data_IF_861996178662
#
_entry.id   IF_861996178662
#
_cell.length_a   1.000
_cell.length_b   1.000
_cell.length_c   1.000
_cell.angle_alpha   90.00
_cell.angle_beta   90.00
_cell.angle_gamma   90.00
#
_symmetry.space_group_name_H-M   'P 1'
#
loop_
_entity.id
_entity.type
_entity.pdbx_description
1 polymer ?
#
# COMPACT_ATOMS: atom_id res chain seq x y z
N UNK A 1 13.91 17.97 -62.28
CA UNK A 1 12.41 17.53 -61.48
C UNK A 1 13.23 16.52 -60.40
N UNK A 2 13.33 17.17 -59.56
CA UNK A 2 13.71 16.67 -57.78
C UNK A 2 12.49 16.79 -57.28
N UNK A 3 12.12 15.96 -56.82
CA UNK A 3 10.83 15.67 -55.84
C UNK A 3 11.57 15.73 -54.40
N UNK A 4 11.53 16.52 -53.21
CA UNK A 4 11.89 16.35 -52.39
C UNK A 4 11.11 16.41 -51.29
N UNK A 5 10.61 15.08 -50.74
CA UNK A 5 9.51 14.46 -49.46
C UNK A 5 10.11 15.32 -48.13
N UNK A 6 9.04 15.75 -47.80
CA UNK A 6 9.00 16.25 -46.47
C UNK A 6 8.90 15.03 -45.96
N UNK A 7 9.32 14.63 -45.02
CA UNK A 7 9.60 13.93 -44.11
C UNK A 7 8.68 14.85 -42.65
N UNK A 8 7.51 14.27 -42.72
CA UNK A 8 6.25 14.77 -41.49
C UNK A 8 6.98 14.06 -40.47
N UNK A 9 7.51 15.58 -39.50
CA UNK A 9 7.99 14.79 -37.85
C UNK A 9 6.59 14.47 -36.94
N UNK A 10 6.00 13.51 -36.78
CA UNK A 10 5.14 12.84 -36.04
C UNK A 10 5.70 13.97 -34.55
N UNK A 11 5.23 14.85 -34.02
CA UNK A 11 4.72 14.98 -32.80
C UNK A 11 4.41 14.39 -31.54
N UNK A 12 5.36 14.00 -30.65
CA UNK A 12 4.37 13.32 -29.91
C UNK A 12 2.97 13.68 -29.21
N UNK A 13 2.34 13.47 -28.97
CA UNK A 13 0.91 13.36 -28.07
C UNK A 13 1.32 13.22 -26.77
N UNK A 14 1.80 14.45 -26.27
CA UNK A 14 1.65 14.56 -24.30
C UNK A 14 0.58 14.63 -24.10
N UNK A 15 -0.34 13.48 -23.86
CA UNK A 15 -1.29 13.27 -23.16
C UNK A 15 -1.47 13.58 -21.99
N UNK A 16 -1.81 14.84 -21.50
CA UNK A 16 -1.96 15.38 -20.61
C UNK A 16 -2.63 14.59 -19.62
N UNK A 17 -2.23 14.03 -18.35
CA UNK A 17 -3.13 13.08 -17.71
C UNK A 17 -4.21 13.91 -17.20
N UNK A 18 -5.24 13.66 -17.50
CA UNK A 18 -6.52 14.19 -16.91
C UNK A 18 -6.48 14.26 -15.57
N UNK A 19 -6.78 15.68 -14.55
CA UNK A 19 -6.45 15.56 -13.37
C UNK A 19 -8.00 15.60 -12.76
N UNK A 20 -9.03 15.08 -13.79
CA UNK A 20 -10.62 14.95 -13.40
C UNK A 20 -10.99 13.83 -12.79
N UNK A 21 -10.40 12.84 -13.23
CA UNK A 21 -9.98 11.60 -12.09
C UNK A 21 -10.23 11.40 -11.06
N UNK A 22 -10.64 11.40 -9.28
CA UNK A 22 -11.13 11.45 -8.29
C UNK A 22 -11.20 10.22 -7.75
N UNK A 23 -10.13 9.89 -6.34
CA UNK A 23 -11.15 8.63 -5.85
C UNK A 23 -11.59 9.05 -4.29
N UNK A 24 -13.01 9.21 -3.93
CA UNK A 24 -13.26 9.56 -2.63
C UNK A 24 -13.31 8.66 -1.71
N UNK A 25 -12.78 8.66 -0.79
CA UNK A 25 -13.38 7.75 0.53
C UNK A 25 -13.68 8.15 1.62
N UNK A 26 -14.75 7.61 2.28
CA UNK A 26 -15.73 8.63 3.10
C UNK A 26 -15.84 7.24 4.46
N UNK A 27 -15.71 7.62 5.63
CA UNK A 27 -16.08 6.98 7.14
C UNK A 27 -16.76 7.94 7.50
N UNK A 28 -17.90 7.40 8.45
CA UNK A 28 -19.27 8.39 9.11
C UNK A 28 -19.85 7.01 9.72
N UNK A 29 -20.12 8.07 10.75
CA UNK A 29 -21.77 7.20 11.61
C UNK A 29 -22.55 6.77 10.18
N UNK A 30 -23.05 5.75 10.27
CA UNK A 30 -24.10 5.09 9.15
C UNK A 30 -25.18 6.08 9.57
N UNK A 31 -26.51 6.30 8.67
CA UNK A 31 -27.67 7.07 8.80
C UNK A 31 -28.53 7.40 7.29
N UNK A 32 -29.57 7.33 6.72
CA UNK A 32 -30.27 7.33 5.99
C UNK A 32 -29.59 8.42 4.94
N UNK A 33 -29.30 8.76 3.84
CA UNK A 33 -29.56 9.34 3.04
C UNK A 33 -27.94 10.27 2.71
N UNK A 34 -26.78 9.18 3.34
CA UNK A 34 -25.33 9.65 3.11
C UNK A 34 -25.01 9.45 2.30
N UNK A 35 -25.33 8.48 1.17
CA UNK A 35 -25.29 7.55 -0.17
C UNK A 35 -25.67 9.27 -1.60
N UNK A 36 -27.21 9.29 -0.89
CA UNK A 36 -27.53 10.43 -1.82
C UNK A 36 -27.20 11.85 -1.78
N UNK A 37 -26.18 12.06 -0.63
CA UNK A 37 -25.45 13.29 -0.28
C UNK A 37 -24.29 13.50 -0.88
N UNK A 38 -23.34 12.72 -0.92
CA UNK A 38 -22.58 11.96 -1.21
C UNK A 38 -22.90 12.32 -3.22
N UNK A 39 -23.61 11.35 -3.82
CA UNK A 39 -23.70 11.03 -4.79
C UNK A 39 -24.62 12.75 -5.66
N UNK A 40 -25.31 13.21 -4.50
CA UNK A 40 -25.93 14.12 -5.04
C UNK A 40 -24.91 15.40 -5.30
N UNK A 41 -23.90 15.49 -4.44
CA UNK A 41 -22.86 16.89 -4.28
C UNK A 41 -21.83 16.07 -5.80
N UNK A 42 -21.68 14.85 -6.02
CA UNK A 42 -21.05 14.75 -7.55
C UNK A 42 -21.82 15.24 -8.94
N UNK A 43 -22.99 14.73 -9.10
CA UNK A 43 -24.03 15.48 -9.58
C UNK A 43 -24.22 16.90 -9.92
N UNK A 44 -24.27 17.74 -8.60
CA UNK A 44 -24.01 19.09 -8.74
C UNK A 44 -23.05 19.81 -9.24
N UNK A 45 -21.79 19.06 -9.62
CA UNK A 45 -20.64 19.66 -10.18
C UNK A 45 -20.23 19.23 -11.64
N UNK A 46 -21.50 18.32 -12.06
CA UNK A 46 -21.45 17.50 -13.39
C UNK A 46 -20.49 16.25 -12.95
N UNK A 47 -20.02 16.18 -12.14
CA UNK A 47 -19.16 14.72 -11.96
C UNK A 47 -19.85 13.25 -12.34
N UNK A 48 -19.06 12.02 -12.74
CA UNK A 48 -19.57 10.75 -13.36
C UNK A 48 -18.62 9.91 -12.33
N UNK A 49 -19.39 9.06 -11.88
CA UNK A 49 -18.97 7.94 -11.19
C UNK A 49 -18.75 6.71 -12.31
N UNK A 50 -17.65 6.37 -11.76
CA UNK A 50 -16.99 5.25 -12.46
C UNK A 50 -17.05 3.98 -11.93
N UNK A 51 -17.06 4.06 -10.62
CA UNK A 51 -16.97 2.68 -9.60
C UNK A 51 -17.55 2.92 -8.16
N UNK A 52 -18.50 2.73 -7.74
CA UNK A 52 -18.88 3.17 -6.25
C UNK A 52 -19.22 1.93 -5.60
N UNK A 53 -18.15 1.51 -4.44
CA UNK A 53 -18.87 0.41 -3.49
C UNK A 53 -18.85 0.92 -1.92
N UNK A 54 -19.93 0.54 -1.17
CA UNK A 54 -19.79 0.74 -0.11
C UNK A 54 -20.37 -0.28 1.37
N UNK A 55 -19.99 0.20 2.27
CA UNK A 55 -20.16 -0.93 3.24
C UNK A 55 -20.74 -0.39 4.34
N UNK A 56 -21.80 -0.93 5.24
CA UNK A 56 -22.51 -0.61 6.28
C UNK A 56 -21.96 -1.34 7.84
N UNK A 57 -21.06 -1.09 8.53
CA UNK A 57 -20.72 -2.19 9.27
C UNK A 57 -21.42 -1.77 10.60
N UNK A 58 -22.95 -2.88 10.71
CA UNK A 58 -23.75 -3.01 11.72
C UNK A 58 -22.79 -3.28 13.03
N UNK A 59 -21.96 -3.74 13.12
CA UNK A 59 -21.39 -3.95 15.10
C UNK A 59 -20.85 -2.38 15.48
N UNK A 60 -19.97 -1.80 14.20
CA UNK A 60 -19.88 -0.67 15.16
C UNK A 60 -20.27 0.87 14.86
N UNK A 61 -21.29 0.81 13.60
CA UNK A 61 -22.54 1.86 13.65
C UNK A 61 -21.82 2.88 12.63
N UNK A 62 -20.95 2.12 11.75
CA UNK A 62 -20.27 3.18 10.56
C UNK A 62 -20.71 2.56 9.44
N UNK A 63 -20.55 3.57 8.24
CA UNK A 63 -20.69 3.60 7.28
C UNK A 63 -19.13 3.74 6.18
N UNK A 64 -18.61 2.76 5.43
CA UNK A 64 -17.94 3.17 4.26
C UNK A 64 -18.01 3.24 2.82
N UNK A 65 -17.69 3.90 2.24
CA UNK A 65 -17.92 4.28 0.64
C UNK A 65 -16.05 4.78 0.24
N UNK A 66 -16.11 3.73 -0.98
CA UNK A 66 -14.71 4.30 -2.31
C UNK A 66 -15.76 4.32 -3.28
N UNK A 67 -15.80 5.76 -3.74
CA UNK A 67 -16.33 6.05 -5.44
C UNK A 67 -14.85 6.76 -5.95
N UNK A 68 -14.66 6.16 -6.96
CA UNK A 68 -14.19 6.43 -8.28
C UNK A 68 -14.97 7.19 -9.16
N UNK A 69 -14.87 8.81 -9.57
CA UNK A 69 -15.68 9.47 -10.32
C UNK A 69 -14.72 10.22 -11.29
N UNK A 70 -15.48 10.84 -12.21
CA UNK A 70 -14.82 11.87 -12.94
C UNK A 70 -15.70 12.79 -12.99
N UNK A 71 -14.62 14.22 -13.03
CA UNK A 71 -15.07 15.63 -12.07
C UNK A 71 -14.81 16.78 -12.80
N UNK A 72 -15.30 17.38 -13.69
CA UNK A 72 -15.14 18.63 -14.01
C UNK A 72 -14.42 19.49 -13.56
N UNK A 73 -12.93 20.07 -13.56
CA UNK A 73 -12.62 20.54 -13.23
C UNK A 73 -11.28 20.07 -12.00
N UNK A 74 -11.78 18.81 -11.76
CA UNK A 74 -10.92 18.00 -10.82
C UNK A 74 -11.13 18.85 -9.32
N UNK A 75 -10.45 18.65 -8.46
CA UNK A 75 -10.04 18.63 -6.67
C UNK A 75 -10.98 19.72 -6.47
N UNK A 76 -10.55 21.22 -7.41
CA UNK A 76 -11.27 22.58 -7.39
C UNK A 76 -12.24 22.31 -7.04
N UNK A 77 -12.79 21.85 -8.05
CA UNK A 77 -14.46 22.00 -7.94
C UNK A 77 -15.05 21.36 -7.03
N UNK A 78 -15.00 20.29 -6.83
CA UNK A 78 -15.87 19.81 -5.10
C UNK A 78 -15.15 19.97 -3.67
N UNK A 79 -14.06 19.84 -3.55
CA UNK A 79 -13.13 20.47 -2.08
C UNK A 79 -13.96 20.76 -1.39
N UNK A 80 -14.47 22.11 -1.61
CA UNK A 80 -14.85 22.88 -0.69
C UNK A 80 -16.50 23.01 -0.02
N UNK A 81 -17.10 21.99 -1.40
CA UNK A 81 -18.24 21.85 -1.02
C UNK A 81 -18.27 20.38 -0.44
N UNK A 82 -17.39 19.10 -0.39
CA UNK A 82 -17.19 18.12 0.28
C UNK A 82 -16.53 18.71 1.65
N UNK A 83 -16.20 19.71 1.93
CA UNK A 83 -15.72 19.50 3.22
C UNK A 83 -17.27 20.39 3.96
N UNK A 84 -17.87 20.86 3.58
CA UNK A 84 -18.77 21.49 4.41
C UNK A 84 -19.81 20.34 4.32
N UNK A 85 -20.27 18.88 3.16
CA UNK A 85 -20.92 17.64 3.34
C UNK A 85 -20.38 17.33 4.81
N UNK A 86 -18.79 16.56 4.93
CA UNK A 86 -18.13 16.46 5.91
C UNK A 86 -18.60 16.44 7.36
N UNK A 87 -18.25 17.97 7.61
CA UNK A 87 -18.73 18.46 8.88
C UNK A 87 -20.26 18.30 8.56
N UNK A 88 -21.05 18.28 7.76
CA UNK A 88 -22.62 17.78 8.34
C UNK A 88 -23.18 16.86 8.66
N UNK A 89 -22.20 15.83 8.12
CA UNK A 89 -22.06 14.60 8.35
C UNK A 89 -21.42 13.57 9.51
N UNK A 90 -20.24 14.67 9.91
CA UNK A 90 -19.67 13.56 10.81
C UNK A 90 -18.75 12.96 10.07
N UNK A 91 -18.21 13.27 8.95
CA UNK A 91 -17.41 12.17 8.09
C UNK A 91 -16.08 12.59 8.20
N UNK A 92 -15.23 11.46 8.19
CA UNK A 92 -13.55 11.71 7.63
C UNK A 92 -13.79 11.10 6.20
N UNK A 93 -12.74 11.97 5.31
CA UNK A 93 -12.73 11.41 3.88
C UNK A 93 -11.43 11.86 3.81
N UNK A 94 -10.68 11.60 2.47
CA UNK A 94 -9.84 11.51 2.04
C UNK A 94 -10.44 11.67 0.34
N UNK A 95 -9.79 12.66 -0.48
CA UNK A 95 -10.07 12.77 -1.96
C UNK A 95 -8.64 12.79 -2.67
N UNK A 96 -8.20 11.78 -3.54
CA UNK A 96 -7.23 11.09 -4.39
C UNK A 96 -7.09 11.74 -5.89
N UNK A 97 -6.34 11.91 -6.45
CA UNK A 97 -6.45 11.67 -8.07
C UNK A 97 -6.17 9.97 -8.04
N UNK A 98 -7.29 9.32 -9.29
CA UNK A 98 -6.95 7.79 -9.44
C UNK A 98 -5.84 7.42 -9.95
N UNK A 99 -5.06 8.25 -11.03
CA UNK A 99 -3.79 8.11 -11.84
C UNK A 99 -2.77 8.33 -11.45
N UNK A 100 -2.90 9.28 -10.58
CA UNK A 100 -1.25 9.36 -9.67
C UNK A 100 -0.48 8.42 -9.17
N UNK A 101 0.70 7.82 -9.28
CA UNK A 101 1.06 6.49 -8.85
C UNK A 101 1.77 7.00 -7.02
N UNK A 102 1.24 6.12 -5.88
CA UNK A 102 1.88 6.96 -4.74
C UNK A 102 3.22 6.58 -4.34
N UNK A 103 3.58 7.89 -4.06
CA UNK A 103 5.37 7.78 -3.65
C UNK A 103 5.04 6.94 -2.36
N UNK A 104 6.42 5.77 -2.62
CA UNK A 104 6.45 4.66 -1.68
C UNK A 104 7.85 4.35 -1.51
N UNK A 105 7.62 4.27 -0.49
CA UNK A 105 9.46 4.26 0.29
C UNK A 105 9.70 2.63 0.29
N UNK A 106 10.32 1.78 0.32
CA UNK A 106 10.75 0.61 0.47
C UNK A 106 11.89 0.10 1.21
N UNK A 107 11.54 -0.81 2.42
CA UNK A 107 12.62 -1.14 3.57
C UNK A 107 12.92 -2.91 3.33
N UNK A 108 14.00 -2.75 3.33
CA UNK A 108 14.63 -4.34 3.21
C UNK A 108 15.76 -4.82 4.17
N UNK A 109 16.00 -6.29 4.33
CA UNK A 109 16.96 -6.36 5.07
C UNK A 109 18.27 -7.18 4.24
N UNK A 110 17.92 -8.57 3.89
CA UNK A 110 18.57 -9.57 2.88
C UNK A 110 18.09 -10.51 2.27
N UNK A 111 16.71 -10.28 2.61
CA UNK A 111 15.92 -11.39 1.54
C UNK A 111 15.26 -10.30 0.26
N UNK A 112 15.57 -11.22 -0.64
CA UNK A 112 15.51 -10.15 -2.23
C UNK A 112 14.00 -10.81 -2.47
N UNK A 113 13.17 -11.38 -2.13
CA UNK A 113 11.93 -11.95 -3.26
C UNK A 113 10.82 -10.88 -3.24
N UNK A 114 9.96 -10.25 -1.93
CA UNK A 114 9.25 -9.56 -1.96
C UNK A 114 10.05 -7.98 -2.85
N UNK A 115 11.34 -7.90 -2.83
CA UNK A 115 11.58 -6.58 -3.27
C UNK A 115 11.21 -6.57 -4.64
N UNK A 116 12.65 -7.84 -5.07
CA UNK A 116 12.51 -8.28 -6.61
C UNK A 116 10.82 -7.87 -6.88
N UNK A 117 9.69 -8.90 -6.83
CA UNK A 117 8.14 -8.55 -7.23
C UNK A 117 7.52 -7.56 -7.45
N UNK A 118 7.95 -6.30 -5.93
CA UNK A 118 7.12 -5.47 -6.59
C UNK A 118 8.16 -4.26 -6.97
N UNK A 119 9.82 -4.06 -7.60
CA UNK A 119 9.69 -3.42 -8.44
C UNK A 119 10.16 -4.19 -9.78
N UNK A 120 9.69 -5.51 -10.26
CA UNK A 120 9.28 -6.04 -11.26
C UNK A 120 7.83 -5.73 -11.42
N UNK A 121 6.53 -5.82 -10.72
CA UNK A 121 5.58 -5.28 -11.36
C UNK A 121 5.66 -3.86 -10.90
N UNK A 122 6.30 -2.76 -10.79
CA UNK A 122 6.53 -1.32 -10.73
C UNK A 122 6.64 -1.23 -12.57
N UNK A 123 7.73 -1.39 -12.08
CA UNK A 123 8.30 -1.24 -13.88
C UNK A 123 7.74 -1.87 -14.67
N UNK A 124 7.07 -3.12 -14.69
CA UNK A 124 5.67 -3.24 -16.02
C UNK A 124 4.39 -2.18 -15.73
N UNK A 125 4.58 -1.43 -14.87
CA UNK A 125 2.94 -0.68 -14.75
C UNK A 125 2.42 -1.27 -14.54
N UNK A 126 2.29 -2.26 -13.64
CA UNK A 126 1.05 -2.94 -12.94
C UNK A 126 0.69 -3.27 -11.29
N UNK A 127 1.99 -2.04 -10.96
CA UNK A 127 1.82 -1.94 -9.48
C UNK A 127 1.53 -0.01 -9.87
N UNK A 128 0.93 0.68 -8.99
CA UNK A 128 0.36 2.23 -8.95
C UNK A 128 1.14 2.50 -7.76
N UNK A 129 2.17 2.73 -8.22
CA UNK A 129 3.67 2.98 -6.92
C UNK A 129 4.31 3.70 -7.67
N UNK A 130 5.39 5.11 -7.35
CA UNK A 130 6.20 5.87 -7.36
C UNK A 130 7.05 5.07 -6.65
N UNK A 131 8.49 4.14 -6.72
CA UNK A 131 9.33 3.84 -6.06
C UNK A 131 10.05 4.97 -5.79
N UNK A 132 9.98 5.93 -4.83
CA UNK A 132 11.11 6.76 -4.22
C UNK A 132 12.32 6.92 -3.43
N UNK A 133 12.79 5.51 -3.31
CA UNK A 133 13.95 4.95 -3.15
C UNK A 133 13.66 3.40 -2.04
N UNK A 134 14.99 2.90 -1.84
CA UNK A 134 15.17 1.50 -1.58
C UNK A 134 16.12 1.86 -0.41
N UNK A 135 15.45 1.49 1.07
CA UNK A 135 16.14 1.91 2.21
C UNK A 135 16.44 -0.12 2.78
N UNK A 136 18.00 -0.43 2.96
CA UNK A 136 18.16 -0.99 3.42
C UNK A 136 18.88 -1.52 4.73
N UNK A 137 19.13 -1.82 6.02
CA UNK A 137 20.29 -2.17 6.92
C UNK A 137 21.31 -2.56 6.52
N UNK A 138 21.21 -3.62 5.08
CA UNK A 138 22.77 -3.54 4.63
C UNK A 138 22.73 -3.63 3.28
N UNK A 139 23.51 -3.65 2.62
CA UNK A 139 24.22 -2.98 1.22
C UNK A 139 23.67 -4.46 0.41
N UNK A 140 23.13 -5.87 0.71
CA UNK A 140 23.16 -6.82 -0.03
C UNK A 140 21.92 -6.92 -1.42
N UNK A 141 21.09 -6.06 -1.09
CA UNK A 141 19.81 -5.74 -2.19
C UNK A 141 20.28 -4.60 -3.03
N UNK A 142 21.32 -3.45 -2.40
CA UNK A 142 21.82 -2.53 -3.85
C UNK A 142 21.44 -2.77 -5.21
N UNK A 143 22.25 -4.16 -5.60
CA UNK A 143 22.55 -4.57 -7.19
C UNK A 143 21.20 -4.82 -7.46
N UNK A 144 20.40 -5.16 -6.65
CA UNK A 144 18.37 -5.47 -7.13
C UNK A 144 18.30 -4.14 -7.29
N UNK A 145 18.02 -3.17 -6.32
CA UNK A 145 17.47 -1.91 -6.34
C UNK A 145 18.15 -1.24 -7.79
N UNK A 146 18.90 -0.85 -7.88
CA UNK A 146 19.95 -0.40 -8.97
C UNK A 146 19.52 -0.91 -10.30
N UNK A 147 19.57 -2.42 -10.26
CA UNK A 147 18.78 -2.98 -11.90
C UNK A 147 17.71 -2.35 -12.60
N UNK A 148 16.96 -2.21 -11.34
CA UNK A 148 15.44 -1.52 -11.81
C UNK A 148 15.46 -0.34 -11.67
N UNK A 149 16.93 0.66 -11.74
CA UNK A 149 16.97 2.27 -12.00
C UNK A 149 16.39 3.01 -10.24
N UNK A 150 16.63 1.94 -9.51
CA UNK A 150 15.83 2.35 -7.78
C UNK A 150 17.30 3.24 -7.16
N UNK A 151 16.74 4.04 -6.33
CA UNK A 151 18.06 4.70 -5.36
C UNK A 151 18.04 4.12 -4.46
N UNK A 152 19.37 3.13 -3.75
CA UNK A 152 19.31 2.65 -2.49
C UNK A 152 20.14 3.13 -1.77
N UNK A 153 19.60 3.57 -0.87
CA UNK A 153 20.20 4.05 0.38
C UNK A 153 20.03 3.34 1.69
N UNK A 154 21.60 2.86 1.78
CA UNK A 154 22.35 1.96 3.56
C UNK A 154 22.02 3.08 4.67
N UNK A 155 21.39 2.14 5.47
CA UNK A 155 21.10 2.98 6.63
C UNK A 155 21.50 1.98 7.77
N UNK A 156 22.62 1.94 7.79
CA UNK A 156 23.21 0.78 9.17
C UNK A 156 22.53 1.06 10.66
N UNK A 157 21.83 -0.45 11.19
CA UNK A 157 21.28 0.19 12.45
C UNK A 157 21.86 -1.06 13.41
N UNK A 158 22.29 -0.63 14.74
CA UNK A 158 22.07 -1.56 16.36
C UNK A 158 21.21 -0.97 16.86
N UNK A 159 21.03 -2.00 17.91
CA UNK A 159 20.66 -1.15 19.34
C UNK A 159 20.97 -0.22 19.79
N UNK A 160 22.25 0.52 20.07
CA UNK A 160 22.49 1.53 20.39
C UNK A 160 22.07 2.67 19.01
N UNK A 161 22.47 2.27 17.79
CA UNK A 161 22.47 3.27 17.06
C UNK A 161 20.75 3.80 16.67
N UNK A 162 19.59 2.54 17.38
CA UNK A 162 18.36 3.03 16.48
C UNK A 162 18.12 4.29 16.56
N UNK A 163 17.98 5.16 17.65
CA UNK A 163 17.36 6.29 16.98
C UNK A 163 17.85 7.35 16.67
N UNK A 164 19.24 7.07 15.95
CA UNK A 164 19.82 7.89 14.90
C UNK A 164 19.68 7.07 13.35
N UNK A 165 19.22 6.19 13.35
CA UNK A 165 18.85 5.27 11.91
C UNK A 165 17.50 5.94 11.82
N UNK A 166 16.69 5.93 12.46
CA UNK A 166 15.22 5.82 12.69
C UNK A 166 14.62 7.86 12.21
N UNK A 167 15.59 8.50 12.80
CA UNK A 167 15.89 10.07 12.96
C UNK A 167 16.09 9.90 11.24
N UNK A 168 17.13 9.59 10.82
CA UNK A 168 17.82 9.58 9.34
C UNK A 168 16.40 9.01 8.11
N UNK A 169 15.94 8.08 8.66
CA UNK A 169 14.73 7.41 8.34
C UNK A 169 13.65 8.17 7.99
N UNK A 170 13.28 8.98 9.27
CA UNK A 170 12.09 9.72 8.99
C UNK A 170 12.51 11.16 8.37
N UNK A 171 13.77 11.79 8.22
CA UNK A 171 14.32 13.06 7.47
C UNK A 171 14.04 12.37 5.83
N UNK A 172 14.31 11.68 5.30
CA UNK A 172 14.20 10.70 4.02
C UNK A 172 13.19 10.95 3.49
N UNK A 173 12.11 10.04 4.50
CA UNK A 173 10.55 9.98 4.45
C UNK A 173 9.90 11.21 4.08
N UNK A 174 10.32 12.11 5.02
CA UNK A 174 9.74 13.26 4.96
C UNK A 174 10.37 14.98 3.76
N UNK A 175 11.44 14.82 3.13
CA UNK A 175 12.31 14.94 2.10
C UNK A 175 11.67 14.64 0.18
N UNK A 176 11.59 13.22 0.78
CA UNK A 176 10.98 12.83 -0.70
C UNK A 176 9.29 12.29 -0.68
N UNK A 177 8.82 13.38 0.37
CA UNK A 177 7.00 13.20 0.25
C UNK A 177 6.53 12.01 0.32
N UNK A 178 7.07 10.72 1.21
CA UNK A 178 6.77 9.49 1.15
C UNK A 178 5.16 9.48 1.54
N UNK A 179 4.00 8.46 0.84
CA UNK A 179 2.95 8.04 1.54
C UNK A 179 2.67 7.50 1.95
N UNK A 180 3.63 6.08 1.11
CA UNK A 180 3.53 5.00 1.94
C UNK A 180 4.54 4.36 2.06
N UNK A 181 5.16 3.38 3.62
CA UNK A 181 6.46 2.75 3.76
C UNK A 181 5.97 1.36 3.81
N UNK A 182 6.70 0.24 2.85
CA UNK A 182 6.39 -0.88 2.90
C UNK A 182 7.48 -1.73 3.07
N UNK A 183 7.79 -2.41 4.69
CA UNK A 183 8.42 -3.09 5.11
C UNK A 183 8.75 -4.89 4.77
N UNK A 184 9.51 -4.99 3.32
CA UNK A 184 9.55 -5.45 2.47
C UNK A 184 10.38 -6.89 2.63
N UNK A 185 9.89 -7.60 3.99
CA UNK A 185 10.79 -8.08 4.84
C UNK A 185 12.16 -7.44 5.57
N UNK A 186 11.78 -5.96 5.82
CA UNK A 186 12.59 -5.65 7.14
C UNK A 186 12.62 -6.04 8.71
N UNK A 187 13.51 -6.82 8.86
CA UNK A 187 13.82 -7.85 10.14
C UNK A 187 13.84 -6.44 11.25
N UNK A 188 13.72 -5.10 11.52
CA UNK A 188 14.17 -4.58 12.71
C UNK A 188 12.77 -4.01 13.18
N UNK A 189 12.26 -4.13 14.08
CA UNK A 189 11.30 -3.37 15.09
C UNK A 189 11.40 -2.37 15.10
N UNK A 190 10.32 -1.37 14.18
CA UNK A 190 10.09 0.08 14.70
C UNK A 190 9.69 0.46 15.70
N UNK A 191 10.35 1.26 16.37
CA UNK A 191 9.61 2.03 17.77
C UNK A 191 8.13 2.85 17.61
N UNK A 192 7.60 2.52 18.65
CA UNK A 192 6.44 3.75 18.82
C UNK A 192 6.39 4.61 17.91
N UNK A 193 7.49 5.53 18.44
CA UNK A 193 7.30 7.12 17.76
C UNK A 193 7.36 6.99 16.20
N UNK A 194 8.39 5.65 15.57
CA UNK A 194 8.03 5.55 14.06
C UNK A 194 6.79 5.02 13.85
N UNK A 195 6.37 3.54 14.43
CA UNK A 195 4.64 3.25 14.38
C UNK A 195 3.83 4.44 14.29
N UNK A 196 3.42 5.12 15.27
CA UNK A 196 2.89 6.91 15.37
C UNK A 196 3.04 7.64 14.15
N UNK A 197 4.10 8.04 13.85
CA UNK A 197 4.18 8.58 12.81
C UNK A 197 3.72 8.02 10.94
N UNK A 198 4.06 6.56 11.28
CA UNK A 198 3.34 5.74 10.08
C UNK A 198 1.89 5.23 10.50
N UNK A 199 1.55 5.47 11.26
CA UNK A 199 -0.20 4.77 11.44
C UNK A 199 -0.56 4.96 9.98
N UNK A 200 -1.72 3.62 9.62
CA UNK A 200 -2.08 3.61 8.53
C UNK A 200 -1.15 3.93 7.25
N UNK A 201 0.07 4.16 6.87
CA UNK A 201 0.98 4.06 6.09
C UNK A 201 2.18 3.70 6.09
N UNK A 202 1.93 2.37 6.90
CA UNK A 202 2.95 1.30 6.41
C UNK A 202 2.81 0.02 6.95
N UNK A 203 3.24 -0.76 5.72
CA UNK A 203 2.82 -1.85 5.30
C UNK A 203 3.88 -2.98 5.78
N UNK A 204 3.26 -3.99 6.47
CA UNK A 204 4.50 -5.33 6.64
C UNK A 204 3.46 -6.27 5.81
N UNK A 205 4.94 -7.28 5.35
CA UNK A 205 4.50 -8.77 5.57
C UNK A 205 5.59 -9.61 6.66
N UNK A 206 4.29 -10.49 7.53
CA UNK A 206 4.60 -11.40 8.02
C UNK A 206 4.83 -12.64 7.36
N UNK A 207 5.50 -13.72 7.83
CA UNK A 207 5.71 -14.45 7.12
C UNK A 207 5.11 -15.62 7.61
N UNK A 208 4.02 -15.76 8.77
CA UNK A 208 3.24 -16.81 9.00
C UNK A 208 1.59 -16.54 8.61
N UNK A 209 0.46 -17.01 8.84
CA UNK A 209 -0.57 -16.63 8.59
C UNK A 209 -1.07 -16.72 10.14
N UNK A 210 -1.05 -15.57 10.44
CA UNK A 210 -1.48 -14.67 11.82
C UNK A 210 -2.91 -15.12 12.08
N UNK A 211 -3.44 -15.72 13.32
CA UNK A 211 -2.45 -15.23 14.66
C UNK A 211 -1.44 -15.90 14.51
N UNK A 212 -1.06 -17.32 14.17
CA UNK A 212 -0.31 -18.69 14.28
C UNK A 212 1.27 -18.17 14.04
N UNK A 213 2.10 -18.96 14.78
CA UNK A 213 3.17 -18.72 14.86
C UNK A 213 4.42 -17.50 14.51
N UNK A 214 3.47 -16.34 16.08
CA UNK A 214 4.37 -14.92 15.79
C UNK A 214 5.85 -15.45 16.23
N UNK A 215 6.47 -14.09 15.80
CA UNK A 215 8.10 -13.88 16.67
C UNK A 215 9.21 -14.58 15.45
N UNK A 216 10.38 -15.22 16.21
CA UNK A 216 11.44 -15.68 15.68
C UNK A 216 11.06 -17.27 14.75
N UNK A 217 11.08 -17.34 13.41
CA UNK A 217 11.72 -18.75 12.78
C UNK A 217 10.65 -19.48 12.63
N UNK A 218 9.31 -18.88 12.39
CA UNK A 218 7.71 -19.50 12.01
C UNK A 218 7.81 -20.95 11.54
N UNK A 219 8.79 -20.60 10.18
CA UNK A 219 8.65 -22.23 9.38
C UNK A 219 9.55 -23.30 9.82
N UNK A 220 10.47 -22.96 10.69
CA UNK A 220 10.66 -23.82 11.59
C UNK A 220 9.61 -24.56 12.95
N UNK A 221 8.87 -23.38 13.15
CA UNK A 221 7.59 -23.71 14.45
C UNK A 221 6.55 -24.62 13.76
N UNK A 222 6.36 -24.31 12.01
CA UNK A 222 5.25 -24.50 11.61
C UNK A 222 5.72 -26.16 10.65
N UNK A 223 7.16 -26.65 10.59
CA UNK A 223 7.48 -27.86 10.26
C UNK A 223 7.67 -28.82 11.52
N UNK A 224 8.10 -28.13 12.70
CA UNK A 224 7.98 -29.39 14.03
C UNK A 224 6.85 -29.47 14.45
N UNK A 225 5.58 -28.42 14.15
CA UNK A 225 4.34 -28.52 14.44
C UNK A 225 3.54 -30.05 13.40
N UNK A 226 4.15 -30.01 11.96
CA UNK A 226 3.72 -30.88 10.98
C UNK A 226 2.36 -30.71 10.46
N UNK A 227 2.25 -29.20 10.07
CA UNK A 227 1.14 -27.95 9.44
C UNK A 227 1.04 -28.91 7.78
N UNK A 228 0.05 -28.49 7.37
CA UNK A 228 -0.16 -28.76 6.41
C UNK A 228 -0.82 -27.63 5.55
N UNK A 229 -0.56 -26.45 6.06
CA UNK A 229 -0.69 -24.87 5.06
C UNK A 229 -0.09 -23.75 6.29
N UNK A 230 1.18 -23.40 5.28
CA UNK A 230 1.78 -22.37 5.53
C UNK A 230 1.23 -21.08 4.95
N UNK A 231 1.52 -19.78 5.61
CA UNK A 231 0.76 -18.41 5.01
C UNK A 231 1.30 -17.39 5.06
N UNK A 232 1.27 -16.03 4.47
CA UNK A 232 1.77 -15.19 5.03
C UNK A 232 0.75 -14.06 5.42
N UNK A 233 0.52 -12.96 5.95
CA UNK A 233 -0.15 -11.63 6.35
C UNK A 233 0.42 -10.64 5.76
N UNK A 234 -0.16 -10.02 5.25
CA UNK A 234 0.22 -8.29 5.20
C UNK A 234 -0.85 -7.39 6.08
N UNK A 235 0.07 -6.46 6.51
CA UNK A 235 -1.02 -6.43 7.44
C UNK A 235 -0.13 -4.16 7.92
N UNK A 236 -1.04 -3.36 8.05
CA UNK A 236 -0.56 -1.96 8.91
C UNK A 236 0.49 -2.12 10.01
N UNK A 237 1.11 -1.50 10.01
CA UNK A 237 2.67 -1.63 11.07
C UNK A 237 1.40 -0.75 12.52
N UNK A 238 1.99 -1.11 13.50
CA UNK A 238 1.42 -0.73 14.42
C UNK A 238 2.16 -0.73 16.05
N UNK A 239 2.40 -0.26 16.97
CA UNK A 239 3.42 -0.12 18.07
C UNK A 239 3.18 -1.62 18.83
N UNK A 240 2.39 -2.41 18.72
CA UNK A 240 2.04 -3.84 18.99
C UNK A 240 2.43 -4.65 17.88
N UNK A 241 3.57 -5.50 18.03
CA UNK A 241 4.35 -6.20 17.13
C UNK A 241 3.68 -7.20 16.65
N UNK A 242 3.57 -7.09 14.90
CA UNK A 242 2.46 -8.41 14.35
C UNK A 242 0.62 -8.78 14.89
N UNK A 243 0.23 -7.21 15.35
CA UNK A 243 -1.47 -7.13 15.69
C UNK A 243 -1.82 -6.04 15.04
N UNK A 244 -0.90 -5.51 13.95
CA UNK A 244 -2.07 -4.10 13.44
C UNK A 244 -2.93 -5.08 12.04
N UNK A 245 -3.79 -3.58 11.85
CA UNK A 245 -4.85 -4.32 10.83
C UNK A 245 -4.57 -5.05 10.01
N UNK A 246 -4.99 -6.05 9.55
CA UNK A 246 -4.92 -6.81 8.67
C UNK A 246 -5.04 -6.33 7.19
N UNK A 247 -4.58 -6.32 6.14
CA UNK A 247 -5.04 -6.33 5.02
C UNK A 247 -5.55 -7.34 3.93
N UNK A 248 -4.33 -8.34 3.63
CA UNK A 248 -4.43 -9.31 3.09
C UNK A 248 -3.82 -10.74 3.56
N UNK A 249 -4.14 -11.72 3.75
CA UNK A 249 -3.63 -13.05 4.06
C UNK A 249 -3.98 -13.91 2.61
N UNK A 250 -2.89 -15.15 2.94
CA UNK A 250 -2.99 -16.44 2.00
C UNK A 250 -2.34 -17.47 2.33
N UNK A 251 -2.47 -18.52 2.17
CA UNK A 251 -2.26 -19.68 2.45
C UNK A 251 -1.44 -20.64 1.25
N UNK A 252 -0.90 -21.77 1.52
CA UNK A 252 -0.01 -22.77 0.24
C UNK A 252 0.16 -23.89 0.97
N UNK A 253 -0.09 -24.87 0.17
CA UNK A 253 -0.14 -26.45 0.95
C UNK A 253 1.44 -26.81 1.28
N UNK A 254 1.67 -27.71 2.14
CA UNK A 254 2.65 -27.95 2.47
C UNK A 254 3.03 -29.85 2.72
N UNK A 255 4.14 -30.69 2.27
CA UNK A 255 3.65 -31.92 2.71
C UNK A 255 4.71 -32.44 3.85
N UNK A 256 4.44 -33.65 4.36
CA UNK A 256 5.11 -34.48 5.27
C UNK A 256 6.53 -34.64 4.80
N UNK A 257 7.21 -34.97 4.09
CA UNK A 257 7.73 -34.87 3.03
C UNK A 257 8.89 -34.05 2.93
N UNK A 258 8.62 -32.38 2.96
CA UNK A 258 9.26 -31.07 2.79
C UNK A 258 10.00 -30.73 4.07
N UNK A 259 10.91 -30.46 3.64
CA UNK A 259 12.30 -29.70 4.43
C UNK A 259 11.67 -28.33 4.78
N UNK A 260 12.53 -27.37 5.97
CA UNK A 260 12.89 -26.20 6.06
C UNK A 260 12.92 -25.14 4.93
N UNK A 261 13.75 -25.42 4.02
CA UNK A 261 13.75 -25.15 3.33
C UNK A 261 12.69 -24.66 2.55
N UNK A 262 12.42 -26.06 1.67
CA UNK A 262 11.44 -26.39 1.05
C UNK A 262 10.27 -25.81 1.54
N UNK A 263 9.88 -25.40 2.84
CA UNK A 263 8.68 -24.07 3.51
C UNK A 263 9.29 -23.12 3.01
N UNK A 264 10.38 -22.60 3.10
CA UNK A 264 10.72 -21.36 3.22
C UNK A 264 10.66 -20.69 1.52
N UNK A 265 10.79 -21.70 0.70
CA UNK A 265 10.81 -21.26 -1.00
C UNK A 265 9.30 -21.16 -1.08
N UNK A 266 8.55 -21.92 -0.81
CA UNK A 266 6.97 -21.65 -0.92
C UNK A 266 6.43 -20.80 0.19
N UNK A 267 6.74 -20.49 0.76
CA UNK A 267 5.97 -19.13 1.68
C UNK A 267 6.81 -18.03 1.15
N UNK A 268 8.36 -17.82 0.19
CA UNK A 268 8.23 -16.89 -0.04
C UNK A 268 7.94 -16.37 -1.31
N UNK A 269 6.44 -17.31 -1.99
CA UNK A 269 5.57 -17.22 -3.03
C UNK A 269 4.61 -16.32 -2.53
N UNK A 270 4.21 -16.89 -1.49
CA UNK A 270 3.23 -16.37 -0.55
C UNK A 270 3.20 -15.01 -0.17
N UNK A 271 4.42 -14.48 0.24
CA UNK A 271 4.72 -13.42 0.62
C UNK A 271 4.65 -12.43 -0.56
N UNK A 272 5.57 -12.60 -1.39
CA UNK A 272 5.34 -11.67 -2.05
C UNK A 272 4.38 -11.72 -2.90
N UNK A 273 2.82 -12.49 -2.95
CA UNK A 273 1.67 -12.21 -3.99
C UNK A 273 0.91 -10.97 -2.68
N UNK A 274 0.66 -11.83 -1.78
CA UNK A 274 0.06 -11.25 -0.61
C UNK A 274 1.10 -9.48 -0.71
N UNK A 275 2.24 -9.07 0.40
CA UNK A 275 2.17 -7.85 -0.01
C UNK A 275 2.18 -6.99 -1.43
N UNK A 276 2.45 -7.09 -2.56
CA UNK A 276 1.65 -6.79 -3.89
C UNK A 276 0.24 -6.42 -3.92
N UNK A 277 -0.14 -8.03 -3.20
CA UNK A 277 -1.94 -7.33 -3.46
C UNK A 277 -2.13 -5.95 -2.43
N UNK A 278 -1.64 -6.22 -1.20
CA UNK A 278 -1.66 -5.55 -0.51
C UNK A 278 -1.32 -3.79 -0.37
N UNK A 279 -0.15 -3.86 -0.69
CA UNK A 279 0.62 -2.92 -1.59
C UNK A 279 -0.56 -2.01 -2.81
N UNK A 280 -1.26 -2.41 -3.90
CA UNK A 280 -1.68 -2.05 -4.79
C UNK A 280 -3.18 -1.55 -4.06
N UNK A 281 -3.65 -2.43 -3.27
CA UNK A 281 -4.95 -2.14 -2.72
C UNK A 281 -5.16 -0.67 -1.72
N UNK A 282 -4.07 -0.56 -1.34
CA UNK A 282 -3.85 0.63 -0.53
C UNK A 282 -3.21 1.94 -1.50
N UNK A 283 -2.37 2.11 -2.32
CA UNK A 283 -2.34 2.32 -3.60
C UNK A 283 -3.54 2.83 -4.93
N UNK A 284 -4.33 2.31 -4.86
CA UNK A 284 -5.86 2.13 -5.14
C UNK A 284 -6.76 3.01 -4.27
N UNK A 285 -6.42 3.34 -2.95
CA UNK A 285 -7.21 3.92 -2.17
C UNK A 285 -8.29 2.98 -1.66
N UNK A 286 -7.82 1.67 -2.05
CA UNK A 286 -9.25 0.29 -1.56
C UNK A 286 -9.13 -0.45 0.20
N UNK A 287 -8.10 0.31 0.63
CA UNK A 287 -8.05 0.18 2.34
C UNK A 287 -8.52 0.84 3.11
N UNK A 288 -9.64 1.09 3.68
CA UNK A 288 -9.74 1.63 5.18
C UNK A 288 -10.18 0.90 6.26
N UNK A 289 -9.36 2.14 7.29
CA UNK A 289 -9.25 1.59 8.64
C UNK A 289 -10.73 1.54 9.34
N UNK A 290 -10.76 0.43 10.31
CA UNK A 290 -12.10 -0.26 10.89
C UNK A 290 -11.64 -0.22 12.24
N UNK A 291 -11.45 0.27 13.10
CA UNK A 291 -10.41 0.19 14.88
C UNK A 291 -9.10 -0.62 14.03
N UNK A 292 -9.38 -2.15 15.18
CA UNK A 292 -8.18 -3.28 14.70
C UNK A 292 -8.51 -3.81 13.41
N UNK A 293 -9.53 -3.82 12.59
CA UNK A 293 -9.80 -4.37 11.14
C UNK A 293 -9.58 -3.52 9.89
N UNK A 294 -10.00 -3.79 8.80
CA UNK A 294 -9.77 -3.15 7.74
C UNK A 294 -11.07 -3.37 7.32
N UNK A 295 -11.84 -2.26 5.87
CA UNK A 295 -12.38 -2.53 4.98
C UNK A 295 -11.93 -2.86 3.38
N UNK A 296 -12.20 -3.68 2.62
CA UNK A 296 -11.21 -3.78 1.54
C UNK A 296 -12.34 -3.56 0.28
N UNK A 297 -12.64 -2.56 -0.50
CA UNK A 297 -12.92 -2.52 -1.81
C UNK A 297 -12.20 -3.39 -2.83
N UNK A 298 -13.15 -4.10 -3.14
CA UNK A 298 -12.41 -5.29 -4.09
C UNK A 298 -13.10 -4.90 -5.28
#
# INVERSE_FOLDING_TARGET
MGITGEAGVISPIVTTVSNDNLVLTVKCPDRPGITYAITGLLASVGGNILESQQFNDRESGYFFVRIEAEVPGGLPTIENAFAALAANHGMTYQISQANRPMRTLIMVTKDSHCLADLLSKQHEGRLPIDVVGVVGNHETLRPLAEFYGQDFIHIPITKDTKPEAEARLWELITERDVELVVLARYMQILSEDMCTKLAGRAINIHHSFLPSFKGARPYQQAHNRGVKLIGATAHYVTADLDEGPIIEQDVVRVAHDEDERELMAKGAEVERQVLSRAVRWHAEHRVMMNGQRTVIFS
#
